data_IF_816033382646
#
_entry.id   IF_816033382646
#
_cell.length_a   1.000
_cell.length_b   1.000
_cell.length_c   1.000
_cell.angle_alpha   90.00
_cell.angle_beta   90.00
_cell.angle_gamma   90.00
#
_symmetry.space_group_name_H-M   'P 1'
#
loop_
_entity.id
_entity.type
_entity.pdbx_description
1 polymer ?
#
# COMPACT_ATOMS: atom_id res chain seq x y z
N UNK A 1 -25.12 5.72 2.02
CA UNK A 1 -24.50 5.61 0.78
C UNK A 1 -23.38 6.78 0.04
N UNK A 2 -22.34 6.52 -0.37
CA UNK A 2 -21.70 7.73 -0.70
C UNK A 2 -21.09 7.06 -2.22
N UNK A 3 -20.68 8.26 -2.87
CA UNK A 3 -20.48 8.39 -4.33
C UNK A 3 -18.47 8.23 -4.30
N UNK A 4 -18.09 7.15 -4.70
CA UNK A 4 -16.45 6.88 -4.22
C UNK A 4 -15.54 6.66 -5.93
N UNK A 5 -14.29 7.65 -5.73
CA UNK A 5 -13.52 7.30 -6.93
C UNK A 5 -12.27 6.31 -6.45
N UNK A 6 -12.24 5.52 -7.04
CA UNK A 6 -10.75 4.68 -7.04
C UNK A 6 -10.14 5.13 -8.00
N UNK A 7 -8.80 5.84 -7.97
CA UNK A 7 -7.73 6.03 -8.91
C UNK A 7 -6.75 4.98 -8.58
N UNK A 8 -6.33 4.27 -9.65
CA UNK A 8 -5.61 3.02 -9.63
C UNK A 8 -6.52 1.53 -9.09
N UNK A 9 -7.30 1.23 -10.22
CA UNK A 9 -7.75 0.08 -10.06
C UNK A 9 -7.06 -1.20 -10.30
N UNK A 10 -5.83 -1.43 -9.77
CA UNK A 10 -4.90 -2.68 -9.69
C UNK A 10 -5.80 -3.93 -8.89
N UNK A 11 -4.90 -4.77 -8.30
CA UNK A 11 -5.31 -5.72 -7.13
C UNK A 11 -6.28 -5.35 -5.93
N UNK A 12 -5.54 -4.40 -5.40
CA UNK A 12 -6.43 -3.97 -4.34
C UNK A 12 -7.08 -3.24 -4.81
N UNK A 13 -7.39 -2.17 -5.22
CA UNK A 13 -8.11 -1.30 -5.74
C UNK A 13 -9.81 -1.85 -6.72
N UNK A 14 -9.45 -2.93 -7.35
CA UNK A 14 -10.35 -3.71 -7.35
C UNK A 14 -11.03 -4.59 -6.83
N UNK A 15 -10.33 -5.02 -5.59
CA UNK A 15 -10.64 -5.56 -4.22
C UNK A 15 -11.72 -4.72 -3.27
N UNK A 16 -11.32 -4.00 -3.68
CA UNK A 16 -11.74 -2.57 -2.61
C UNK A 16 -13.23 -2.15 -3.43
N UNK A 17 -13.22 -1.98 -4.15
CA UNK A 17 -14.39 -1.35 -5.13
C UNK A 17 -15.35 -2.78 -5.07
N UNK A 18 -14.53 -3.88 -5.46
CA UNK A 18 -15.84 -5.19 -5.44
C UNK A 18 -16.62 -4.79 -3.92
N UNK A 19 -16.11 -4.75 -2.81
CA UNK A 19 -16.44 -4.89 -1.68
C UNK A 19 -17.35 -3.37 -1.27
N UNK A 20 -16.70 -2.29 -1.44
CA UNK A 20 -17.57 -1.70 -1.46
C UNK A 20 -18.99 -1.27 -3.05
N UNK A 21 -19.30 -2.27 -3.63
CA UNK A 21 -20.00 -2.10 -4.52
C UNK A 21 -21.05 -3.61 -3.99
N UNK A 22 -20.55 -4.25 -3.34
CA UNK A 22 -21.09 -5.09 -2.60
C UNK A 22 -22.36 -4.13 -0.79
N UNK A 23 -21.60 -3.18 -0.40
CA UNK A 23 -22.29 -2.10 -0.02
C UNK A 23 -22.94 -0.91 -0.12
N UNK A 24 -23.14 -1.35 -1.57
CA UNK A 24 -24.15 -0.20 -2.32
C UNK A 24 -23.34 0.72 -2.34
N UNK A 25 -22.50 1.31 -2.36
CA UNK A 25 -21.97 2.50 -2.80
C UNK A 25 -22.10 2.52 -4.17
N UNK A 26 -21.63 3.72 -4.95
CA UNK A 26 -21.62 4.08 -6.17
C UNK A 26 -20.02 4.20 -6.47
N UNK A 27 -19.85 3.57 -7.23
CA UNK A 27 -18.22 3.40 -7.32
C UNK A 27 -17.53 3.18 -8.38
N UNK A 28 -16.68 4.30 -8.79
CA UNK A 28 -16.06 5.00 -10.08
C UNK A 28 -14.58 4.14 -10.01
N UNK A 29 -14.35 3.55 -10.89
CA UNK A 29 -12.81 3.11 -11.15
C UNK A 29 -12.02 3.81 -12.47
N UNK A 30 -11.11 4.89 -11.58
CA UNK A 30 -10.23 5.45 -12.73
C UNK A 30 -8.97 4.57 -13.03
N UNK A 31 -8.75 4.21 -14.47
CA UNK A 31 -7.31 3.47 -15.13
C UNK A 31 -7.53 3.26 -16.28
N UNK A 32 -5.92 3.70 -17.04
CA UNK A 32 -5.96 3.66 -18.47
C UNK A 32 -6.73 2.10 -18.85
N UNK A 33 -6.79 1.52 -19.24
CA UNK A 33 -7.13 0.40 -19.65
C UNK A 33 -9.01 -0.15 -19.14
N UNK A 34 -9.84 0.03 -19.83
CA UNK A 34 -11.46 -0.17 -18.91
C UNK A 34 -11.83 -1.40 -18.80
N UNK A 35 -10.63 -3.12 -19.85
CA UNK A 35 -11.32 -4.41 -19.65
C UNK A 35 -10.96 -4.51 -18.45
N UNK A 36 -11.20 -4.20 -17.46
CA UNK A 36 -10.37 -5.26 -16.38
C UNK A 36 -11.10 -4.44 -14.53
N UNK A 37 -12.09 -3.63 -14.80
CA UNK A 37 -12.66 -3.55 -13.48
C UNK A 37 -13.87 -4.42 -13.16
N UNK A 38 -14.19 -4.28 -11.90
CA UNK A 38 -15.33 -5.52 -11.36
C UNK A 38 -16.58 -4.94 -12.20
N UNK A 39 -17.39 -5.96 -11.92
CA UNK A 39 -18.59 -5.38 -12.48
C UNK A 39 -19.51 -4.90 -11.83
N UNK A 40 -20.23 -3.96 -11.84
CA UNK A 40 -20.93 -2.79 -11.61
C UNK A 40 -20.22 -1.58 -11.06
N UNK A 41 -18.82 -1.56 -11.30
CA UNK A 41 -18.49 -0.42 -11.18
C UNK A 41 -18.23 0.54 -12.63
N UNK A 42 -18.49 1.79 -12.26
CA UNK A 42 -18.51 3.24 -13.55
C UNK A 42 -17.18 2.90 -14.33
N UNK A 43 -16.44 2.60 -14.93
CA UNK A 43 -15.21 2.67 -15.59
C UNK A 43 -14.87 4.62 -16.13
N UNK A 44 -14.02 4.74 -15.36
CA UNK A 44 -13.27 6.33 -16.15
C UNK A 44 -11.68 5.24 -17.00
N UNK A 45 -11.82 5.51 -18.08
CA UNK A 45 -10.92 5.71 -18.88
C UNK A 45 -10.02 6.67 -19.44
N UNK A 46 -8.99 6.89 -17.90
CA UNK A 46 -8.56 8.04 -17.68
C UNK A 46 -7.01 7.90 -17.21
N UNK A 47 -6.31 8.68 -18.00
CA UNK A 47 -4.88 8.96 -17.15
C UNK A 47 -4.15 9.52 -16.34
N UNK A 48 -3.40 9.68 -14.83
CA UNK A 48 -3.77 10.41 -14.24
C UNK A 48 -2.69 11.18 -14.10
N UNK A 49 -1.53 10.43 -15.36
CA UNK A 49 0.09 11.41 -15.48
C UNK A 49 -0.69 12.37 -16.84
N UNK A 50 -1.33 11.93 -17.60
CA UNK A 50 -2.21 13.16 -18.67
C UNK A 50 -2.57 14.00 -17.79
N UNK A 51 -2.87 15.34 -17.53
CA UNK A 51 -3.66 16.91 -17.31
C UNK A 51 -4.49 16.57 -18.17
N UNK A 52 -4.33 17.06 -19.40
CA UNK A 52 -5.75 17.19 -20.26
C UNK A 52 -6.87 16.06 -20.46
N UNK A 53 -6.06 15.08 -19.87
CA UNK A 53 -7.25 13.13 -19.95
C UNK A 53 -7.94 13.53 -18.52
N UNK A 54 -7.74 14.06 -17.60
CA UNK A 54 -8.68 14.87 -16.24
C UNK A 54 -10.07 15.76 -16.11
N UNK A 55 -9.60 16.42 -17.82
CA UNK A 55 -10.17 17.88 -17.62
C UNK A 55 -11.77 17.35 -17.83
N UNK A 56 -12.36 16.03 -18.08
CA UNK A 56 -13.60 15.74 -18.01
C UNK A 56 -13.76 14.84 -16.99
N UNK A 57 -12.91 15.11 -15.81
CA UNK A 57 -12.86 14.16 -14.63
C UNK A 57 -14.34 14.48 -14.18
N UNK A 58 -15.01 13.63 -13.63
CA UNK A 58 -16.62 13.88 -13.46
C UNK A 58 -16.75 14.40 -11.64
N UNK A 59 -17.26 15.54 -11.68
CA UNK A 59 -17.44 16.10 -9.73
C UNK A 59 -18.23 15.32 -8.91
N UNK A 60 -18.23 15.85 -7.74
CA UNK A 60 -19.52 15.45 -6.50
C UNK A 60 -19.02 13.98 -5.76
N UNK A 61 -17.63 13.31 -5.83
CA UNK A 61 -16.93 12.00 -5.47
C UNK A 61 -17.47 12.34 -3.60
N UNK A 62 -17.58 11.49 -3.00
CA UNK A 62 -17.51 12.12 -1.33
C UNK A 62 -16.13 11.51 -1.03
N UNK A 63 -15.71 10.19 -1.42
CA UNK A 63 -14.25 9.92 -1.07
C UNK A 63 -13.87 9.36 -2.12
N UNK A 64 -12.14 9.60 -2.57
CA UNK A 64 -11.64 9.41 -3.29
C UNK A 64 -10.76 8.35 -2.62
N UNK A 65 -9.88 7.19 -3.39
CA UNK A 65 -8.64 6.49 -3.24
C UNK A 65 -7.64 6.91 -4.50
N UNK A 66 -6.51 7.16 -3.81
CA UNK A 66 -5.21 6.99 -4.38
C UNK A 66 -4.68 5.83 -4.22
N UNK A 67 -4.92 4.36 -5.91
CA UNK A 67 -3.88 3.50 -5.29
C UNK A 67 -3.02 3.22 -6.75
N UNK A 68 -2.39 4.52 -7.26
CA UNK A 68 -1.58 4.00 -8.36
C UNK A 68 -1.02 3.53 -8.48
N UNK A 69 0.21 2.76 -8.76
CA UNK A 69 1.16 2.30 -9.20
C UNK A 69 2.11 2.49 -10.45
N UNK A 70 3.64 2.91 -9.90
CA UNK A 70 4.44 3.50 -11.58
C UNK A 70 4.27 1.92 -12.25
N UNK A 71 4.97 2.58 -13.48
CA UNK A 71 4.91 1.44 -14.69
C UNK A 71 6.22 0.46 -14.65
N UNK A 72 7.23 0.91 -13.93
CA UNK A 72 8.63 0.30 -14.02
C UNK A 72 9.23 1.05 -12.86
N UNK A 73 10.24 0.52 -12.11
CA UNK A 73 10.80 0.89 -11.09
C UNK A 73 11.81 2.11 -11.57
N UNK A 74 11.46 3.06 -11.86
CA UNK A 74 12.56 4.12 -12.54
C UNK A 74 12.40 5.18 -11.89
N UNK A 75 13.12 6.07 -11.44
CA UNK A 75 12.66 7.73 -10.72
C UNK A 75 11.63 8.11 -11.89
N UNK A 76 11.60 8.74 -13.39
CA UNK A 76 10.58 9.24 -13.92
C UNK A 76 9.42 8.37 -14.03
N UNK A 77 9.39 7.08 -13.23
CA UNK A 77 7.97 6.62 -13.42
C UNK A 77 7.25 7.01 -12.06
N UNK A 78 8.00 6.90 -10.95
CA UNK A 78 7.40 7.17 -9.85
C UNK A 78 7.00 8.89 -9.46
N UNK A 79 7.96 9.62 -10.22
CA UNK A 79 7.74 10.83 -10.07
C UNK A 79 6.41 11.34 -10.85
N UNK A 80 6.18 10.57 -12.17
CA UNK A 80 4.84 10.85 -13.04
C UNK A 80 3.36 10.40 -12.02
N UNK A 81 3.70 9.21 -11.51
CA UNK A 81 2.68 8.76 -10.74
C UNK A 81 2.59 9.07 -9.75
N UNK A 82 3.45 9.49 -8.75
CA UNK A 82 3.06 9.88 -7.24
C UNK A 82 3.29 11.28 -6.87
N UNK A 83 3.74 12.07 -8.13
CA UNK A 83 3.91 13.69 -7.88
C UNK A 83 3.13 13.86 -9.05
N UNK A 84 3.30 14.19 -10.06
CA UNK A 84 2.33 14.66 -11.16
C UNK A 84 1.04 14.63 -11.58
N UNK A 85 0.77 12.69 -11.37
CA UNK A 85 -0.60 12.31 -10.98
C UNK A 85 -1.20 12.38 -10.17
N UNK A 86 -1.08 12.75 -9.08
CA UNK A 86 -1.51 12.88 -7.24
C UNK A 86 -1.88 14.55 -7.87
N UNK A 87 -1.33 15.50 -8.52
CA UNK A 87 -1.23 16.73 -8.48
C UNK A 87 -2.52 17.50 -9.43
N UNK A 88 -1.97 16.41 -11.04
CA UNK A 88 -3.08 16.30 -11.52
C UNK A 88 -4.79 15.97 -11.23
N UNK A 89 -4.89 15.20 -10.44
CA UNK A 89 -5.89 14.53 -9.60
C UNK A 89 -6.59 15.57 -8.68
N UNK A 90 -6.06 15.98 -7.92
CA UNK A 90 -6.36 17.18 -7.39
C UNK A 90 -6.79 18.35 -7.86
N UNK A 91 -6.09 18.72 -8.98
CA UNK A 91 -6.47 20.21 -9.83
C UNK A 91 -8.07 19.59 -10.38
N UNK A 92 -7.95 18.51 -10.83
CA UNK A 92 -9.48 18.12 -11.92
C UNK A 92 -10.37 18.16 -10.32
N UNK A 93 -10.62 17.15 -9.42
CA UNK A 93 -11.13 16.94 -8.43
C UNK A 93 -11.57 18.69 -7.85
N UNK A 94 -10.82 19.58 -8.06
CA UNK A 94 -11.30 21.42 -7.80
C UNK A 94 -11.94 22.05 -8.51
N UNK A 95 -11.60 21.74 -10.11
CA UNK A 95 -12.05 22.47 -10.80
C UNK A 95 -13.27 23.50 -10.83
N UNK A 96 -14.41 22.82 -10.36
CA UNK A 96 -15.85 23.41 -10.25
C UNK A 96 -16.30 23.51 -8.91
N UNK A 97 -15.24 23.68 -8.06
CA UNK A 97 -15.41 24.11 -6.52
C UNK A 97 -16.49 22.57 -5.74
N UNK A 98 -16.78 21.50 -6.40
CA UNK A 98 -17.24 20.89 -5.46
C UNK A 98 -15.94 19.66 -5.28
N UNK A 99 -15.67 19.59 -4.06
CA UNK A 99 -14.46 19.13 -3.60
C UNK A 99 -15.00 17.57 -2.26
N UNK A 100 -14.22 16.61 -2.73
CA UNK A 100 -14.25 15.65 -1.93
C UNK A 100 -14.04 16.06 -0.23
N UNK A 101 -14.82 15.10 0.03
CA UNK A 101 -14.74 15.10 1.92
C UNK A 101 -13.81 14.66 2.17
N UNK A 102 -12.70 13.62 1.54
CA UNK A 102 -11.66 12.87 1.68
C UNK A 102 -10.93 12.45 0.27
N UNK A 103 -9.74 12.27 0.69
CA UNK A 103 -8.74 11.57 -0.15
C UNK A 103 -7.73 10.69 0.79
N UNK A 104 -7.99 9.59 0.69
CA UNK A 104 -7.25 8.55 1.03
C UNK A 104 -5.84 8.01 0.43
N UNK A 105 -4.63 7.99 0.76
CA UNK A 105 -2.91 8.45 -0.33
C UNK A 105 -2.50 7.20 0.14
N UNK A 106 -2.39 6.15 -0.89
CA UNK A 106 -1.54 4.81 -0.39
C UNK A 106 -0.38 5.10 -1.01
N UNK A 107 0.38 5.08 0.26
CA UNK A 107 1.94 4.82 0.52
C UNK A 107 2.54 4.06 0.87
N UNK A 108 3.83 4.35 1.24
CA UNK A 108 4.84 3.00 1.64
C UNK A 108 5.72 3.17 2.72
N UNK A 109 5.97 2.80 3.73
CA UNK A 109 7.07 2.34 4.85
C UNK A 109 8.69 2.85 4.04
N UNK A 110 8.65 2.69 3.03
CA UNK A 110 9.80 3.43 1.93
C UNK A 110 10.03 4.46 2.47
N UNK A 111 9.30 5.80 2.82
CA UNK A 111 9.35 7.03 3.19
C UNK A 111 10.71 7.32 4.62
N UNK A 112 10.66 6.29 5.18
CA UNK A 112 11.37 6.12 6.82
C UNK A 112 12.87 6.00 6.25
N UNK A 113 14.05 6.45 6.41
CA UNK A 113 15.43 6.64 6.64
C UNK A 113 16.09 5.74 7.07
N UNK A 114 15.57 5.04 8.29
CA UNK A 114 15.81 4.43 9.50
C UNK A 114 16.31 2.59 9.11
N UNK A 115 17.40 2.38 9.25
CA UNK A 115 18.12 1.38 8.37
C UNK A 115 18.75 0.21 9.87
N UNK A 116 18.92 0.60 10.74
CA UNK A 116 19.25 -0.36 12.15
C UNK A 116 19.06 -0.80 12.66
N UNK A 117 17.35 -1.46 12.54
CA UNK A 117 16.49 -2.14 12.85
C UNK A 117 15.62 -1.10 14.01
N UNK A 118 15.65 -0.02 13.87
CA UNK A 118 14.94 0.79 14.78
C UNK A 118 13.51 0.69 14.66
N UNK A 119 12.77 1.03 15.35
CA UNK A 119 11.63 1.23 16.05
C UNK A 119 10.75 2.63 15.20
N UNK A 120 10.35 2.35 14.27
CA UNK A 120 8.97 4.27 13.98
C UNK A 120 7.90 3.84 13.81
N UNK A 121 7.18 4.99 13.93
CA UNK A 121 5.57 5.13 13.94
C UNK A 121 5.38 6.25 13.14
N UNK A 122 4.06 6.48 12.96
CA UNK A 122 3.65 8.14 12.12
C UNK A 122 4.27 9.14 12.08
N UNK A 123 4.77 9.35 13.74
CA UNK A 123 5.56 10.39 14.26
C UNK A 123 7.24 10.78 13.74
N UNK A 124 7.92 9.18 13.30
CA UNK A 124 9.20 9.10 13.00
C UNK A 124 9.29 10.26 12.06
N UNK A 125 10.52 10.73 11.97
CA UNK A 125 11.33 10.89 10.62
C UNK A 125 11.02 10.01 9.60
N UNK A 126 10.86 11.30 8.20
CA UNK A 126 10.78 10.56 6.79
C UNK A 126 11.88 11.40 6.23
N UNK A 127 13.18 10.53 5.83
CA UNK A 127 14.17 10.43 5.28
C UNK A 127 14.90 9.59 4.43
N UNK A 128 13.72 9.48 3.35
CA UNK A 128 13.96 8.48 2.66
C UNK A 128 15.74 8.45 1.55
N UNK A 129 16.22 7.57 1.32
CA UNK A 129 17.36 7.46 1.09
C UNK A 129 17.33 7.16 -0.97
N UNK A 130 16.02 5.93 -1.54
CA UNK A 130 16.20 5.82 -2.41
C UNK A 130 14.81 6.64 -2.99
N UNK A 131 14.94 7.14 -4.55
CA UNK A 131 14.14 7.92 -5.19
C UNK A 131 12.55 7.37 -4.85
N UNK A 132 12.77 6.18 -5.01
CA UNK A 132 10.84 5.44 -4.64
C UNK A 132 10.36 6.12 -3.36
N UNK A 133 11.25 6.47 -2.44
CA UNK A 133 10.65 6.69 -0.66
C UNK A 133 10.48 8.56 -1.02
N UNK A 134 11.50 8.78 -1.72
CA UNK A 134 11.49 10.44 -2.18
C UNK A 134 10.14 10.83 -2.83
N UNK A 135 9.51 10.22 -4.07
CA UNK A 135 8.35 10.75 -4.74
C UNK A 135 7.06 10.22 -4.14
N UNK A 136 7.10 9.33 -3.47
CA UNK A 136 5.97 8.79 -2.20
C UNK A 136 6.24 9.53 -1.35
N UNK A 137 7.01 10.56 -0.48
CA UNK A 137 6.78 11.46 0.29
C UNK A 137 6.30 12.97 -0.59
N UNK A 138 7.08 13.04 -1.58
CA UNK A 138 6.67 14.15 -2.23
C UNK A 138 5.05 14.37 -2.56
N UNK A 139 4.39 13.17 -3.00
CA UNK A 139 3.02 12.81 -3.05
C UNK A 139 2.15 13.05 -2.01
N UNK A 140 2.18 12.90 -0.80
CA UNK A 140 2.19 12.78 0.72
C UNK A 140 2.24 14.13 0.83
N UNK A 141 2.87 15.02 0.95
CA UNK A 141 3.17 16.28 1.05
C UNK A 141 1.98 17.07 -0.04
N UNK A 142 1.63 16.64 -1.34
CA UNK A 142 1.00 17.25 -1.91
C UNK A 142 -0.59 17.07 -1.66
N UNK A 143 -1.08 15.85 -0.93
CA UNK A 143 -1.96 15.16 -0.45
C UNK A 143 -2.64 16.00 0.56
N UNK A 144 -1.46 16.31 2.18
CA UNK A 144 -1.69 16.45 2.92
C UNK A 144 -1.91 17.81 3.21
N UNK A 145 -1.04 18.66 2.50
CA UNK A 145 -1.16 20.24 2.49
C UNK A 145 -2.09 20.47 0.87
N UNK A 146 -3.00 19.60 0.68
CA UNK A 146 -3.74 19.72 -0.71
C UNK A 146 -5.18 20.38 0.05
N UNK A 147 -6.06 20.91 -1.02
CA UNK A 147 -7.25 21.75 -0.78
C UNK A 147 -8.54 20.22 -0.21
N UNK A 148 -8.20 19.41 0.01
CA UNK A 148 -8.59 18.03 -0.04
C UNK A 148 -8.47 17.88 1.58
N UNK A 149 -9.35 17.46 2.47
CA UNK A 149 -9.21 17.00 3.50
C UNK A 149 -8.03 15.04 3.42
N UNK A 150 -7.11 15.34 3.59
CA UNK A 150 -6.05 13.96 3.19
C UNK A 150 -5.94 13.01 4.32
N UNK A 151 -5.77 12.13 4.03
CA UNK A 151 -5.40 10.53 5.00
C UNK A 151 -4.45 9.58 3.91
N UNK A 152 -3.09 9.73 4.63
CA UNK A 152 -2.30 8.77 3.85
C UNK A 152 -2.27 7.52 4.73
N UNK A 153 -2.15 6.02 4.23
CA UNK A 153 -1.79 5.09 4.68
C UNK A 153 -0.21 4.59 4.16
N UNK A 154 0.65 4.42 5.02
CA UNK A 154 2.14 3.81 4.51
C UNK A 154 2.23 2.44 5.20
N UNK A 155 1.49 1.64 3.63
CA UNK A 155 2.02 0.06 3.51
C UNK A 155 3.34 -0.31 3.83
N UNK A 156 3.48 -1.41 4.49
CA UNK A 156 4.53 -2.46 4.73
C UNK A 156 4.66 -3.01 2.94
N UNK A 157 5.57 -4.10 3.36
CA UNK A 157 5.94 -5.28 2.14
C UNK A 157 4.31 -5.86 2.26
N UNK A 158 3.69 -5.69 0.63
CA UNK A 158 2.37 -6.25 0.41
C UNK A 158 2.61 -7.59 0.13
N UNK A 159 1.99 -8.27 0.83
CA UNK A 159 2.03 -10.18 -0.46
C UNK A 159 0.74 -10.58 -0.07
N UNK A 160 0.43 -12.05 -0.04
CA UNK A 160 -0.78 -12.93 0.08
C UNK A 160 -1.38 -13.12 -1.20
N UNK A 161 -1.02 -12.29 -2.30
CA UNK A 161 -1.43 -12.80 -4.14
C UNK A 161 -0.63 -13.77 -4.40
N UNK A 162 -0.95 -15.27 -4.70
CA UNK A 162 -0.41 -16.54 -5.15
C UNK A 162 0.33 -16.80 -4.03
N UNK A 163 1.46 -17.29 -4.77
CA UNK A 163 2.78 -17.77 -3.47
C UNK A 163 3.81 -16.52 -3.34
N UNK A 164 4.29 -15.47 -3.58
CA UNK A 164 4.68 -14.24 -3.50
C UNK A 164 6.20 -14.41 -3.57
N UNK A 165 7.11 -13.57 -3.31
CA UNK A 165 8.00 -13.41 -3.79
C UNK A 165 9.04 -13.96 -2.95
N UNK A 166 8.49 -13.89 -1.22
CA UNK A 166 9.40 -14.88 -0.31
C UNK A 166 9.06 -15.69 -0.29
N UNK A 167 8.20 -16.64 -0.74
CA UNK A 167 7.86 -18.32 -0.57
C UNK A 167 9.03 -18.79 -2.06
N UNK A 168 8.96 -18.13 -3.24
CA UNK A 168 9.65 -18.77 -4.25
C UNK A 168 11.44 -18.46 -3.64
N UNK A 169 11.57 -17.49 -2.87
CA UNK A 169 12.87 -17.40 -2.65
C UNK A 169 13.47 -18.36 -1.34
N UNK A 170 12.51 -19.04 -0.84
CA UNK A 170 12.67 -20.05 0.05
C UNK A 170 12.82 -21.35 -0.43
N UNK A 171 12.11 -21.73 -1.73
CA UNK A 171 11.76 -22.83 -2.52
C UNK A 171 13.42 -22.94 -3.17
N UNK A 172 14.00 -21.37 -3.54
CA UNK A 172 15.08 -21.65 -3.94
C UNK A 172 16.49 -21.58 -3.44
N UNK A 173 16.05 -21.83 -2.14
CA UNK A 173 17.30 -21.92 -0.94
C UNK A 173 17.88 -20.35 -0.77
N UNK A 174 17.25 -19.47 -1.64
CA UNK A 174 17.89 -18.33 -1.42
C UNK A 174 18.58 -17.94 -0.05
N UNK A 175 19.36 -17.29 0.02
CA UNK A 175 20.34 -17.04 1.20
C UNK A 175 19.50 -15.98 1.69
N UNK A 176 19.64 -15.32 3.52
CA UNK A 176 18.96 -14.27 4.23
C UNK A 176 20.07 -13.85 4.53
N UNK A 177 19.80 -12.62 4.88
CA UNK A 177 20.93 -11.59 5.59
C UNK A 177 21.16 -11.85 7.62
N UNK A 178 21.82 -12.25 8.22
CA UNK A 178 21.87 -12.28 9.43
C UNK A 178 22.30 -11.58 10.51
N UNK A 179 23.18 -10.61 10.13
CA UNK A 179 24.17 -10.05 10.74
C UNK A 179 24.72 -8.93 9.90
N UNK A 180 24.13 -7.30 10.28
CA UNK A 180 23.25 -7.35 11.24
C UNK A 180 21.89 -7.88 10.70
N UNK A 181 20.45 -8.14 11.10
CA UNK A 181 19.58 -9.05 11.06
C UNK A 181 18.75 -7.63 10.36
N UNK A 182 18.37 -8.21 8.95
CA UNK A 182 17.48 -7.33 8.22
C UNK A 182 16.00 -7.41 8.52
N UNK A 183 15.55 -7.03 9.32
CA UNK A 183 13.73 -6.20 9.33
C UNK A 183 13.19 -5.68 8.55
N UNK A 184 12.10 -6.73 8.37
CA UNK A 184 11.21 -6.31 7.06
C UNK A 184 9.34 -6.43 7.85
N UNK A 185 9.04 -5.53 7.37
CA UNK A 185 7.52 -4.90 7.91
C UNK A 185 6.54 -5.75 6.36
N UNK A 186 5.58 -6.06 6.62
CA UNK A 186 4.91 -6.68 5.50
C UNK A 186 2.98 -6.41 6.29
N UNK A 187 2.40 -7.00 5.25
CA UNK A 187 0.99 -6.59 5.38
C UNK A 187 0.22 -7.37 4.12
N UNK A 188 -0.61 -8.21 4.98
CA UNK A 188 -1.53 -8.86 3.55
C UNK A 188 -1.71 -7.92 2.54
N UNK A 189 -2.77 -8.66 1.59
CA UNK A 189 -3.37 -7.56 0.49
C UNK A 189 -4.76 -7.44 1.41
N UNK A 190 -5.26 -8.64 1.55
CA UNK A 190 -6.51 -8.59 2.23
C UNK A 190 -6.67 -7.42 3.46
N UNK A 191 -5.89 -7.27 4.46
CA UNK A 191 -5.78 -6.05 5.15
C UNK A 191 -5.20 -4.93 4.61
N UNK A 192 -4.49 -4.61 3.60
CA UNK A 192 -4.64 -3.64 3.05
C UNK A 192 -5.85 -3.00 2.39
N UNK A 193 -6.73 -4.08 1.84
CA UNK A 193 -8.14 -4.05 1.13
C UNK A 193 -8.97 -3.51 2.78
N UNK A 194 -8.94 -3.99 3.95
CA UNK A 194 -9.71 -4.18 5.13
C UNK A 194 -9.40 -2.92 5.66
N UNK A 195 -7.90 -1.94 5.50
CA UNK A 195 -7.20 -1.13 6.61
C UNK A 195 -8.32 0.03 5.14
N UNK A 196 -8.14 0.19 4.24
CA UNK A 196 -8.89 1.45 2.97
C UNK A 196 -10.54 1.22 3.12
N UNK A 197 -11.09 0.47 3.56
CA UNK A 197 -12.41 0.09 3.89
C UNK A 197 -12.64 0.83 5.37
N UNK A 198 -11.24 -0.06 6.16
CA UNK A 198 -11.77 0.88 7.71
C UNK A 198 -11.66 2.13 7.63
N UNK A 199 -10.94 2.83 7.18
CA UNK A 199 -10.93 4.49 7.07
C UNK A 199 -11.72 5.05 5.69
N UNK A 200 -12.62 4.29 5.12
CA UNK A 200 -13.23 5.27 4.38
C UNK A 200 -14.42 5.08 6.21
N UNK A 201 -14.81 4.33 6.27
CA UNK A 201 -15.89 4.64 7.83
C UNK A 201 -15.62 5.31 8.95
N UNK A 202 -14.41 5.72 9.11
CA UNK A 202 -13.93 6.48 10.28
C UNK A 202 -14.91 7.72 10.19
N UNK A 203 -15.16 8.81 11.35
CA UNK A 203 -15.82 10.08 11.26
C UNK A 203 -14.51 10.67 10.71
N UNK A 204 -13.70 10.60 11.63
CA UNK A 204 -12.23 11.62 11.92
C UNK A 204 -11.05 10.91 11.88
N UNK A 205 -10.59 10.49 10.33
CA UNK A 205 -9.22 9.55 10.41
C UNK A 205 -8.15 10.56 10.94
N UNK A 206 -7.37 10.08 11.59
CA UNK A 206 -5.87 10.88 11.67
C UNK A 206 -5.09 10.64 10.41
N UNK A 207 -4.28 12.12 9.70
CA UNK A 207 -3.50 12.41 8.30
C UNK A 207 -2.54 11.17 8.20
N UNK A 208 -2.31 9.99 8.90
CA UNK A 208 -1.02 9.09 8.47
C UNK A 208 -1.54 8.18 9.25
N UNK A 209 -1.56 6.86 8.51
CA UNK A 209 -1.21 5.71 9.27
C UNK A 209 -0.31 4.58 8.98
N UNK A 210 0.04 4.07 9.57
CA UNK A 210 0.69 3.07 8.93
C UNK A 210 0.01 1.46 8.86
N UNK A 211 0.34 1.15 7.39
CA UNK A 211 -0.58 -0.38 7.58
C UNK A 211 0.80 -1.40 7.39
N UNK A 212 0.65 -1.71 8.40
CA UNK A 212 1.47 -2.88 8.76
C UNK A 212 1.05 -4.32 9.51
N UNK A 213 1.48 -5.47 9.74
CA UNK A 213 0.94 -6.70 10.55
C UNK A 213 1.29 -6.37 11.84
N UNK A 214 1.30 -6.83 13.17
CA UNK A 214 2.28 -6.71 14.31
C UNK A 214 2.57 -7.34 14.58
N UNK A 215 3.98 -8.10 14.01
CA UNK A 215 4.82 -8.23 14.05
C UNK A 215 5.98 -8.37 13.00
N UNK A 216 6.79 -6.74 13.01
CA UNK A 216 7.81 -6.70 12.73
C UNK A 216 8.96 -7.73 12.69
N UNK A 217 9.59 -8.84 11.93
CA UNK A 217 10.21 -9.93 12.09
C UNK A 217 11.93 -9.93 11.08
N UNK A 218 12.83 -10.05 11.89
CA UNK A 218 14.08 -10.38 10.44
C UNK A 218 13.95 -11.43 9.84
N UNK A 219 14.14 -10.80 8.07
CA UNK A 219 13.76 -11.83 7.18
C UNK A 219 14.53 -13.22 7.19
N UNK A 220 15.05 -13.61 7.98
CA UNK A 220 15.62 -15.09 8.09
C UNK A 220 14.69 -15.63 8.97
N UNK A 221 13.88 -15.31 10.23
CA UNK A 221 12.61 -15.77 10.91
C UNK A 221 12.10 -16.45 10.09
N UNK A 222 11.32 -15.32 9.46
CA UNK A 222 10.03 -15.62 8.70
C UNK A 222 10.78 -16.51 7.33
N UNK A 223 11.45 -15.97 6.48
CA UNK A 223 12.04 -17.42 5.65
C UNK A 223 11.87 -19.19 6.29
N UNK A 224 12.54 -19.25 7.50
CA UNK A 224 12.67 -20.11 8.49
C UNK A 224 11.74 -20.56 8.68
N UNK A 225 10.60 -19.70 9.42
CA UNK A 225 9.33 -20.47 9.24
C UNK A 225 8.70 -20.66 8.31
N UNK A 226 8.52 -19.93 6.67
CA UNK A 226 8.11 -20.70 5.95
C UNK A 226 9.00 -22.09 5.61
N UNK A 227 10.09 -22.29 5.43
CA UNK A 227 10.91 -23.59 5.35
C UNK A 227 10.17 -24.62 6.35
N UNK A 228 10.23 -24.22 7.59
CA UNK A 228 9.55 -25.28 8.18
C UNK A 228 7.86 -26.16 7.93
N UNK A 229 7.31 -24.69 7.44
CA UNK A 229 6.17 -25.40 7.16
C UNK A 229 5.97 -25.93 5.61
N UNK A 230 6.73 -25.78 5.20
CA UNK A 230 7.22 -26.27 3.67
C UNK A 230 7.52 -27.91 3.43
N UNK A 231 8.31 -28.07 4.83
CA UNK A 231 9.19 -29.52 5.28
C UNK A 231 10.71 -29.22 4.18
N UNK A 232 11.07 -28.12 4.33
CA UNK A 232 12.66 -27.68 3.70
C UNK A 232 13.40 -27.35 4.79
N UNK A 233 14.72 -27.08 4.18
CA UNK A 233 15.81 -26.98 4.89
C UNK A 233 16.29 -25.36 4.87
N UNK A 234 16.42 -25.00 6.47
CA UNK A 234 16.80 -23.43 6.62
C UNK A 234 17.25 -22.60 5.45
N UNK A 235 16.81 -21.52 5.11
CA UNK A 235 17.64 -20.71 4.20
C UNK A 235 19.22 -20.59 4.74
N UNK A 236 20.30 -20.49 3.71
CA UNK A 236 21.23 -20.21 3.88
C UNK A 236 21.66 -18.54 4.55
N UNK A 237 22.36 -18.56 5.67
CA UNK A 237 22.60 -17.46 6.32
C UNK A 237 24.17 -16.94 5.17
N UNK A 238 23.63 -15.46 5.29
CA UNK A 238 24.84 -14.48 4.79
C UNK A 238 25.30 -13.14 6.30
N UNK A 239 26.23 -12.78 5.57
CA UNK A 239 26.84 -11.50 6.25
C UNK A 239 26.86 -10.50 5.31
N UNK A 240 26.68 -10.87 3.76
CA UNK A 240 26.45 -10.06 2.87
C UNK A 240 25.61 -8.97 2.57
N UNK A 241 25.52 -7.93 3.08
CA UNK A 241 24.37 -7.18 3.44
C UNK A 241 23.89 -6.32 1.85
N UNK A 242 22.86 -6.05 2.02
CA UNK A 242 21.88 -5.95 0.40
C UNK A 242 22.20 -4.45 0.63
N UNK A 243 22.09 -4.13 -0.65
CA UNK A 243 21.97 -2.55 -1.01
C UNK A 243 21.20 -1.66 -0.58
N UNK A 244 20.23 -2.33 0.51
CA UNK A 244 19.14 -1.30 0.63
C UNK A 244 19.42 -0.90 2.08
N UNK A 245 20.63 -1.38 2.70
CA UNK A 245 20.61 -0.34 4.10
C UNK A 245 20.72 -1.72 5.24
N UNK A 246 22.04 -2.13 5.70
CA UNK A 246 22.08 -2.47 7.19
C UNK A 246 21.47 -2.92 8.09
N UNK A 247 20.01 -3.45 7.63
CA UNK A 247 18.98 -3.64 8.74
C UNK A 247 17.22 -3.63 8.87
N UNK A 248 17.24 -2.43 8.25
CA UNK A 248 16.13 -2.37 7.59
C UNK A 248 15.65 -1.40 8.72
N UNK A 249 14.39 -1.49 9.42
CA UNK A 249 13.30 -0.89 11.10
C UNK A 249 12.34 -1.81 11.05
N UNK A 250 11.47 -1.52 12.34
CA UNK A 250 10.19 -2.27 12.90
C UNK A 250 9.23 -1.34 12.54
N UNK A 251 8.22 -0.91 12.01
CA UNK A 251 7.13 -0.25 11.87
C UNK A 251 6.03 -0.71 12.88
N UNK A 252 5.50 0.28 13.59
CA UNK A 252 4.22 0.15 14.45
C UNK A 252 3.53 0.74 13.96
N UNK A 253 2.27 -0.67 14.25
CA UNK A 253 0.60 -0.26 13.55
C UNK A 253 -0.31 0.50 14.81
N UNK A 254 0.47 0.76 16.05
CA UNK A 254 -0.36 1.06 17.25
C UNK A 254 -1.65 2.01 16.75
N UNK A 255 -1.59 3.01 16.17
CA UNK A 255 -2.57 3.96 15.62
C UNK A 255 -3.59 3.58 15.00
N UNK A 256 -3.31 2.44 14.22
CA UNK A 256 -4.32 1.56 13.41
C UNK A 256 -5.16 1.38 14.18
N UNK A 257 -4.93 0.53 15.55
CA UNK A 257 -4.68 -0.52 16.68
C UNK A 257 -6.01 0.37 17.06
N UNK A 258 -5.68 1.60 17.21
CA UNK A 258 -6.23 2.37 18.56
C UNK A 258 -7.73 3.02 17.87
N UNK A 259 -7.78 2.94 16.68
CA UNK A 259 -8.85 3.07 15.60
C UNK A 259 -10.05 2.06 15.69
N UNK A 260 -9.78 1.11 16.56
CA UNK A 260 -10.77 -0.18 16.46
C UNK A 260 -10.09 -1.58 15.20
N UNK A 261 -9.61 -1.09 14.37
CA UNK A 261 -9.41 -1.95 13.22
C UNK A 261 -8.91 -3.21 13.86
N UNK A 262 -9.02 -4.46 13.30
CA UNK A 262 -8.79 -5.85 13.47
C UNK A 262 -8.24 -6.39 12.09
N UNK A 263 -6.50 -6.87 12.77
CA UNK A 263 -6.22 -7.54 11.45
C UNK A 263 -6.63 -9.01 10.87
N UNK A 264 -7.06 -8.92 9.99
CA UNK A 264 -7.16 -10.70 9.55
C UNK A 264 -6.19 -11.61 9.93
N UNK A 265 -4.92 -10.74 9.23
CA UNK A 265 -3.79 -11.72 9.41
C UNK A 265 -2.75 -11.15 10.31
N UNK A 266 -2.89 -11.15 11.57
CA UNK A 266 -2.16 -10.17 12.61
C UNK A 266 -0.53 -9.98 12.73
N UNK A 267 -0.36 -11.29 12.33
CA UNK A 267 1.25 -11.94 11.99
C UNK A 267 1.23 -12.17 10.76
N UNK A 268 2.64 -12.56 10.42
CA UNK A 268 3.18 -13.18 9.41
C UNK A 268 2.66 -15.04 8.93
N UNK A 269 2.44 -15.40 10.34
CA UNK A 269 2.07 -16.68 10.31
C UNK A 269 0.80 -17.01 10.06
N UNK A 270 -0.17 -16.69 10.62
CA UNK A 270 -1.49 -15.77 10.09
C UNK A 270 -1.16 -16.02 8.66
N UNK A 271 -0.73 -14.92 8.10
CA UNK A 271 -1.22 -14.85 6.68
C UNK A 271 -0.46 -15.51 5.12
N UNK A 272 0.93 -16.04 5.60
CA UNK A 272 1.58 -17.00 5.05
C UNK A 272 1.52 -18.26 5.33
N UNK A 273 0.77 -18.61 6.07
CA UNK A 273 0.14 -19.78 6.15
C UNK A 273 -1.11 -20.50 5.53
N UNK A 274 -2.23 -19.26 5.51
CA UNK A 274 -3.37 -18.65 4.46
C UNK A 274 -2.70 -18.92 3.12
N UNK A 275 -1.63 -17.99 2.85
CA UNK A 275 -1.22 -18.01 1.35
C UNK A 275 -0.51 -19.90 1.07
N UNK A 276 0.07 -20.56 2.01
CA UNK A 276 0.18 -22.07 1.83
C UNK A 276 -0.10 -23.09 1.50
N UNK A 277 -1.88 -22.73 2.42
CA UNK A 277 -2.55 -23.26 2.28
C UNK A 277 -3.51 -23.44 0.94
N UNK A 278 -3.28 -22.38 -0.02
CA UNK A 278 -3.60 -22.13 -0.82
C UNK A 278 -5.25 -21.16 -1.20
N UNK A 279 -4.84 -20.18 0.26
CA UNK A 279 -5.97 -19.61 0.17
C UNK A 279 -5.65 -17.95 -0.32
N UNK A 280 -4.60 -17.50 -1.03
CA UNK A 280 -4.44 -17.19 -1.65
C UNK A 280 -4.15 -16.90 -3.43
N UNK A 281 -5.13 -17.81 -3.73
CA UNK A 281 -4.65 -18.37 -4.88
C UNK A 281 -6.30 -17.39 -6.00
N UNK A 282 -6.92 -16.71 -5.12
CA UNK A 282 -8.21 -16.07 -6.03
C UNK A 282 -7.97 -14.40 -6.24
#
# INVERSE_FOLDING_TARGET
MSRVLIAGCGDIGSALGTRLLAEGHDVWGLRRSAAALPAGMTALRMDVTNPAALDNLPVGFDTVFYIVTPDTYEDAAYASAFVCGTENLLRALCSEGARPGRLIFVSSTSVYGQSQGEWVDEASPTDPRAFAGKRLLQGEEAVLGGPIPGTVVRFGGIYGRGEGRLVKRVRDGSPCQEAPPLYTNRIHRDDCVSVLHHLLNLDDPQRIYLGVDSEPAAQCAVMDWISAELGLPPSPRTAAVDDHGKGGKRCRNARLWATGYRFLYPSYRDGYGAVLEGAGAT
#
